data_IF_635338853289
#
_entry.id   IF_635338853289
#
_cell.length_a   1.000
_cell.length_b   1.000
_cell.length_c   1.000
_cell.angle_alpha   90.00
_cell.angle_beta   90.00
_cell.angle_gamma   90.00
#
_symmetry.space_group_name_H-M   'P 1'
#
loop_
_entity.id
_entity.type
_entity.pdbx_description
1 polymer ?
#
# COMPACT_ATOMS: atom_id res chain seq x y z
N UNK A 1 -5.21 -1.72 -8.98
CA UNK A 1 -4.08 -1.96 -8.72
C UNK A 1 -4.85 -3.25 -7.56
N UNK A 2 -3.81 -4.02 -7.79
CA UNK A 2 -4.54 -5.44 -7.30
C UNK A 2 -3.40 -5.55 -5.62
N UNK A 3 -3.17 -6.75 -4.58
CA UNK A 3 -2.64 -7.13 -3.69
C UNK A 3 -0.69 -7.36 -3.79
N UNK A 4 -0.64 -8.33 -5.27
CA UNK A 4 0.83 -8.62 -5.61
C UNK A 4 1.29 -7.28 -6.16
N UNK A 5 0.46 -6.29 -7.19
CA UNK A 5 0.75 -5.29 -7.74
C UNK A 5 1.08 -4.50 -7.03
N UNK A 6 0.60 -4.35 -6.35
CA UNK A 6 0.92 -3.03 -4.54
C UNK A 6 2.29 -3.70 -3.99
N UNK A 7 2.63 -4.86 -3.87
CA UNK A 7 4.04 -5.04 -3.00
C UNK A 7 5.24 -4.42 -4.38
N UNK A 8 4.91 -4.98 -5.46
CA UNK A 8 5.96 -5.01 -6.42
C UNK A 8 5.91 -3.80 -6.60
N UNK A 9 5.10 -3.12 -6.79
CA UNK A 9 5.18 -1.37 -7.19
C UNK A 9 5.81 -0.25 -5.98
N UNK A 10 5.60 -1.27 -4.86
CA UNK A 10 5.76 -0.55 -3.88
C UNK A 10 7.80 -0.70 -3.61
N UNK A 11 7.88 -1.74 -3.78
CA UNK A 11 9.53 -2.19 -3.92
C UNK A 11 10.28 -1.40 -5.06
N UNK A 12 9.82 -1.67 -6.38
CA UNK A 12 10.41 -0.57 -7.37
C UNK A 12 10.29 1.07 -6.99
N UNK A 13 9.29 1.42 -6.18
CA UNK A 13 9.09 2.98 -5.91
C UNK A 13 10.35 3.68 -4.69
N UNK A 14 10.34 2.40 -4.08
CA UNK A 14 11.70 2.71 -2.86
C UNK A 14 12.89 2.69 -3.75
N UNK A 15 13.02 1.36 -4.42
CA UNK A 15 14.78 1.71 -5.46
C UNK A 15 14.10 3.01 -5.98
N UNK A 16 13.43 3.57 -6.78
CA UNK A 16 13.64 4.72 -7.62
C UNK A 16 13.78 6.07 -6.96
N UNK A 17 13.55 6.16 -5.24
CA UNK A 17 14.12 7.15 -4.37
C UNK A 17 15.29 7.25 -4.29
N UNK A 18 16.02 5.43 -3.83
CA UNK A 18 17.45 5.67 -3.50
C UNK A 18 18.55 5.92 -4.67
N UNK A 19 17.86 4.83 -5.65
CA UNK A 19 19.09 5.52 -6.80
C UNK A 19 19.17 6.64 -7.04
N UNK A 20 17.96 7.65 -6.87
CA UNK A 20 17.76 9.34 -7.28
C UNK A 20 17.89 9.66 -5.69
N UNK A 21 18.94 9.51 -5.04
CA UNK A 21 18.95 10.29 -3.66
C UNK A 21 18.16 11.04 -2.99
N UNK A 22 16.79 10.74 -3.19
CA UNK A 22 15.38 11.55 -2.93
C UNK A 22 15.49 10.70 -1.45
N UNK A 23 15.57 11.69 -0.52
CA UNK A 23 15.74 11.76 0.89
C UNK A 23 14.54 12.68 1.49
N UNK A 24 14.28 13.73 0.53
CA UNK A 24 13.17 14.34 1.59
C UNK A 24 11.75 13.97 1.36
N UNK A 25 11.27 13.95 2.16
CA UNK A 25 9.69 13.05 2.26
C UNK A 25 8.40 13.98 1.88
N UNK A 26 8.24 15.07 1.75
CA UNK A 26 7.59 16.14 0.70
C UNK A 26 7.65 15.58 -0.32
N UNK A 27 8.68 15.31 -1.02
CA UNK A 27 9.14 15.08 -2.54
C UNK A 27 8.79 13.71 -2.67
N UNK A 28 9.19 12.77 -1.97
CA UNK A 28 8.73 11.17 -1.46
C UNK A 28 7.60 11.30 -1.96
N UNK A 29 6.17 11.94 -1.37
CA UNK A 29 4.97 12.26 -1.67
C UNK A 29 4.05 12.70 -2.21
N UNK A 30 4.91 13.62 -2.99
CA UNK A 30 4.37 14.18 -4.45
C UNK A 30 4.93 13.33 -5.66
N UNK A 31 5.75 12.68 -5.51
CA UNK A 31 5.99 11.80 -6.61
C UNK A 31 5.01 10.71 -6.39
N UNK A 32 4.59 10.17 -5.16
CA UNK A 32 4.03 8.62 -4.84
C UNK A 32 2.79 9.37 -5.65
N UNK A 33 2.34 10.55 -5.20
CA UNK A 33 0.80 10.56 -5.40
C UNK A 33 0.50 11.09 -6.93
N UNK A 34 1.61 11.69 -7.93
CA UNK A 34 1.76 11.65 -9.02
C UNK A 34 2.21 10.31 -10.12
N UNK A 35 2.50 9.52 -9.19
CA UNK A 35 2.29 8.02 -9.95
C UNK A 35 1.33 7.27 -10.03
N UNK A 36 0.25 7.58 -9.31
CA UNK A 36 -0.55 6.63 -8.65
C UNK A 36 -1.40 6.90 -10.25
N UNK A 37 -2.27 5.47 -10.58
CA UNK A 37 -3.31 6.24 -11.02
C UNK A 37 -4.32 6.27 -11.05
N UNK A 38 -6.10 7.05 -11.50
CA UNK A 38 -6.63 7.67 -11.60
C UNK A 38 -7.47 6.78 -10.51
N UNK A 39 -7.31 5.43 -10.56
CA UNK A 39 -8.27 4.41 -8.77
C UNK A 39 -7.59 4.53 -7.76
N UNK A 40 -6.47 4.11 -7.81
CA UNK A 40 -5.72 4.31 -6.73
C UNK A 40 -5.13 5.39 -6.33
N UNK A 41 -5.45 6.40 -6.86
CA UNK A 41 -5.53 8.16 -6.41
C UNK A 41 -6.48 8.18 -5.70
N UNK A 42 -7.81 7.58 -6.35
CA UNK A 42 -9.29 7.94 -5.68
C UNK A 42 -9.31 7.32 -4.62
N UNK A 43 -8.69 6.02 -4.37
CA UNK A 43 -8.59 4.86 -3.28
C UNK A 43 -7.89 5.42 -2.14
N UNK A 44 -6.64 6.28 -2.72
CA UNK A 44 -5.67 7.27 -1.38
C UNK A 44 -7.18 8.17 -0.84
N UNK A 45 -7.53 8.77 -1.54
CA UNK A 45 -8.37 9.65 -1.09
C UNK A 45 -9.75 9.72 0.13
N UNK A 46 -9.93 8.01 -0.14
CA UNK A 46 -10.87 7.47 0.51
C UNK A 46 -10.18 7.05 1.98
N UNK A 47 -8.50 6.53 1.84
CA UNK A 47 -8.15 5.89 2.66
C UNK A 47 -8.01 7.12 3.83
N UNK A 48 -7.15 8.32 3.37
CA UNK A 48 -7.28 8.97 3.95
C UNK A 48 -8.26 10.22 4.82
N UNK A 49 -9.65 9.93 4.46
CA UNK A 49 -10.62 10.96 5.55
C UNK A 49 -10.27 10.57 6.93
N UNK A 50 -10.05 12.03 7.55
CA UNK A 50 -11.04 13.00 7.27
C UNK A 50 -9.50 13.90 6.60
N UNK A 51 -8.41 13.33 6.67
CA UNK A 51 -7.69 14.44 5.95
C UNK A 51 -7.11 13.70 4.79
N UNK A 52 -6.15 15.40 4.13
CA UNK A 52 -5.97 15.21 2.79
C UNK A 52 -4.84 14.87 2.34
N UNK A 53 -4.63 13.25 1.17
CA UNK A 53 -3.21 12.42 0.99
C UNK A 53 -2.02 13.84 0.88
N UNK A 54 -2.36 14.92 0.65
CA UNK A 54 -1.03 15.94 0.67
C UNK A 54 -0.51 16.83 1.64
N UNK A 55 -1.41 16.19 2.82
CA UNK A 55 -0.97 16.74 4.30
C UNK A 55 -0.77 15.36 4.90
N UNK A 56 -0.53 14.50 4.63
CA UNK A 56 -0.48 13.46 5.16
C UNK A 56 1.40 13.17 5.07
N UNK A 57 1.54 12.35 6.64
CA UNK A 57 3.16 11.67 5.98
C UNK A 57 2.96 10.74 4.66
N UNK A 58 4.50 10.64 3.95
CA UNK A 58 4.29 9.56 2.74
C UNK A 58 4.66 8.15 3.57
N UNK A 59 4.94 7.89 4.77
CA UNK A 59 5.31 6.29 5.44
C UNK A 59 3.72 6.54 5.91
N UNK A 60 2.62 7.13 6.32
CA UNK A 60 1.39 6.97 6.26
C UNK A 60 0.41 6.62 5.54
N UNK A 61 0.76 7.05 4.35
CA UNK A 61 0.30 6.60 3.17
C UNK A 61 0.31 5.49 2.38
N UNK A 62 1.89 5.40 2.81
CA UNK A 62 2.17 3.63 2.20
C UNK A 62 2.11 2.65 3.03
N UNK A 63 2.03 3.33 4.35
CA UNK A 63 1.02 2.15 5.05
C UNK A 63 -0.80 2.29 5.09
N UNK A 64 -1.31 3.33 4.65
CA UNK A 64 -2.68 2.79 4.48
C UNK A 64 -2.89 1.64 3.42
N UNK A 65 -1.89 2.25 2.29
CA UNK A 65 -2.34 0.83 0.89
C UNK A 65 -1.81 -0.37 1.69
N UNK A 66 -0.59 -0.28 2.42
CA UNK A 66 -0.50 -1.63 2.95
C UNK A 66 -1.66 -2.34 3.60
N UNK A 67 -2.34 -1.56 4.82
CA UNK A 67 -3.31 -1.81 5.64
C UNK A 67 -4.47 -2.59 4.23
N UNK A 68 -4.55 -1.90 3.16
CA UNK A 68 -5.79 -1.94 2.44
C UNK A 68 -5.64 -3.16 1.05
N UNK A 69 -4.35 -3.63 1.08
CA UNK A 69 -3.94 -4.43 -0.14
C UNK A 69 -3.26 -5.85 0.79
N UNK A 70 -2.62 -5.80 1.79
CA UNK A 70 -2.72 -6.68 2.97
C UNK A 70 -4.31 -7.43 2.91
N UNK A 71 -4.05 -8.84 2.58
CA UNK A 71 -5.19 -9.45 2.59
C UNK A 71 -5.27 -10.03 4.62
N UNK A 72 -6.23 -9.65 4.72
CA UNK A 72 -6.91 -9.80 6.57
C UNK A 72 -6.53 -11.42 6.32
N UNK A 73 -5.81 -12.02 6.44
CA UNK A 73 -5.95 -13.35 7.23
C UNK A 73 -7.15 -13.94 8.22
N UNK A 74 -8.70 -14.10 7.25
CA UNK A 74 -9.63 -13.73 7.92
C UNK A 74 -9.19 -15.29 9.20
N UNK A 75 -9.17 -15.14 10.03
CA UNK A 75 -9.09 -16.15 11.29
C UNK A 75 -9.84 -17.18 11.15
N UNK A 76 -11.35 -16.69 10.45
CA UNK A 76 -12.29 -17.97 10.02
C UNK A 76 -11.97 -18.44 8.47
N UNK A 77 -11.23 -18.07 7.68
CA UNK A 77 -10.41 -18.51 6.38
C UNK A 77 -9.45 -19.75 6.92
N UNK A 78 -8.31 -18.87 7.85
CA UNK A 78 -7.10 -19.93 8.42
C UNK A 78 -8.08 -21.10 8.95
N UNK A 79 -8.39 -21.13 10.05
CA UNK A 79 -9.43 -21.58 10.50
C UNK A 79 -10.16 -22.83 9.98
N UNK A 80 -10.23 -22.59 8.84
CA UNK A 80 -11.35 -23.69 7.98
C UNK A 80 -10.40 -24.07 7.21
N UNK A 81 -9.27 -23.21 6.76
CA UNK A 81 -7.88 -24.16 6.26
C UNK A 81 -7.22 -25.39 7.13
N UNK A 82 -7.38 -24.74 8.50
CA UNK A 82 -6.65 -25.77 9.36
C UNK A 82 -7.30 -26.83 9.99
N UNK A 83 -8.86 -26.90 9.76
CA UNK A 83 -9.94 -28.59 10.16
C UNK A 83 -10.37 -28.91 9.06
N UNK A 84 -9.95 -28.25 7.63
CA UNK A 84 -9.81 -29.04 6.28
C UNK A 84 -9.21 -29.70 6.08
N UNK A 85 -7.44 -29.65 6.80
CA UNK A 85 -6.24 -30.30 6.04
C UNK A 85 -6.39 -31.69 6.68
N UNK A 86 -7.05 -32.74 5.51
CA UNK A 86 -6.63 -34.11 5.88
C UNK A 86 -5.17 -35.13 5.79
N UNK A 87 -5.43 -35.74 6.82
CA UNK A 87 -3.78 -36.11 6.77
C UNK A 87 -3.78 -36.82 5.62
N UNK A 88 -2.32 -36.62 5.11
CA UNK A 88 -2.14 -37.62 3.90
C UNK A 88 -1.28 -38.85 4.56
#
# INVERSE_FOLDING_TARGET
MEAADWTDYKERLFDYFTANEINNDGRKREIFLSLLDEDAYRLMLTLCRPNRPETTPFSALVSLFDEHFALPLSVFAERYKFYSAKKV
#
